data_IF_071718720316
#
_entry.id   IF_071718720316
#
_cell.length_a   1.000
_cell.length_b   1.000
_cell.length_c   1.000
_cell.angle_alpha   90.00
_cell.angle_beta   90.00
_cell.angle_gamma   90.00
#
_symmetry.space_group_name_H-M   'P 1'
#
loop_
_entity.id
_entity.type
_entity.pdbx_description
1 polymer ?
#
# COMPACT_ATOMS: atom_id res chain seq x y z
N UNK A 1 19.24 -5.84 8.37
CA UNK A 1 20.28 -5.39 9.19
C UNK A 1 21.87 -4.41 8.47
N UNK A 2 22.03 -5.40 7.18
CA UNK A 2 23.03 -4.72 5.89
C UNK A 2 22.18 -3.87 5.21
N UNK A 3 21.32 -4.02 5.07
CA UNK A 3 20.28 -2.83 4.09
C UNK A 3 20.63 -1.48 4.15
N UNK A 4 19.91 -1.84 6.05
CA UNK A 4 19.89 -0.23 6.48
C UNK A 4 21.03 0.42 6.93
N UNK A 5 22.08 0.08 7.47
CA UNK A 5 23.46 0.35 7.51
C UNK A 5 24.01 0.59 6.09
N UNK A 6 24.01 0.19 4.68
CA UNK A 6 24.80 0.50 3.90
C UNK A 6 23.97 1.88 3.32
N UNK A 7 22.47 1.93 3.57
CA UNK A 7 21.88 2.95 3.13
C UNK A 7 22.14 4.46 4.18
N UNK A 8 22.39 4.05 5.48
CA UNK A 8 22.35 5.11 6.29
C UNK A 8 24.27 5.40 5.92
N UNK A 9 25.53 5.19 5.59
CA UNK A 9 25.94 4.97 4.87
C UNK A 9 26.42 6.40 3.40
N UNK A 10 25.50 5.28 2.87
CA UNK A 10 25.48 5.96 1.45
C UNK A 10 24.78 7.52 1.37
N UNK A 11 24.09 7.74 2.71
CA UNK A 11 23.33 9.32 3.16
C UNK A 11 24.52 9.86 3.64
N UNK A 12 25.09 9.07 4.22
CA UNK A 12 26.61 10.10 4.57
C UNK A 12 27.90 10.81 3.82
N UNK A 13 27.47 9.79 2.83
CA UNK A 13 28.41 10.10 1.59
C UNK A 13 27.94 11.17 0.13
N UNK A 14 26.44 10.92 0.38
CA UNK A 14 25.76 11.70 -0.66
C UNK A 14 24.40 12.34 0.11
N UNK A 15 24.41 13.22 1.21
CA UNK A 15 23.40 13.67 1.58
C UNK A 15 22.31 14.60 1.25
N UNK A 16 22.86 15.19 -0.26
CA UNK A 16 21.66 15.83 -1.58
C UNK A 16 20.99 14.88 -2.19
N UNK A 17 21.72 13.63 -2.33
CA UNK A 17 20.90 12.84 -3.08
C UNK A 17 19.09 12.18 -3.20
N UNK A 18 18.34 12.78 -3.66
CA UNK A 18 17.16 12.14 -3.94
C UNK A 18 16.60 11.04 -4.18
N UNK A 19 17.54 10.08 -4.70
CA UNK A 19 17.77 9.04 -4.81
C UNK A 19 18.41 8.10 -3.61
N UNK A 20 19.12 8.47 -3.23
CA UNK A 20 19.17 7.98 -1.78
C UNK A 20 18.50 8.05 -0.56
N UNK A 21 17.89 9.15 -0.73
CA UNK A 21 16.70 9.43 0.18
C UNK A 21 15.38 8.35 0.21
N UNK A 22 15.11 8.35 -1.15
CA UNK A 22 13.93 7.53 -1.58
C UNK A 22 14.49 5.95 -0.94
N UNK A 23 15.59 5.81 -1.63
CA UNK A 23 15.39 4.01 -1.03
C UNK A 23 15.92 4.00 0.38
N UNK A 24 16.62 4.95 0.68
CA UNK A 24 16.63 4.85 2.26
C UNK A 24 14.96 5.08 3.06
N UNK A 25 14.32 5.68 2.81
CA UNK A 25 13.03 5.75 3.24
C UNK A 25 12.03 4.34 2.86
N UNK A 26 11.97 4.02 1.90
CA UNK A 26 11.90 2.96 1.40
C UNK A 26 11.92 2.02 2.30
N UNK A 27 13.29 1.76 2.46
CA UNK A 27 14.18 0.56 3.13
C UNK A 27 13.54 0.00 4.52
N UNK A 28 13.38 1.52 4.84
CA UNK A 28 12.79 1.91 6.80
C UNK A 28 11.48 1.67 6.36
N UNK A 29 10.62 1.87 5.50
CA UNK A 29 9.40 1.59 5.28
C UNK A 29 8.73 0.22 5.16
N UNK A 30 10.20 -0.49 4.72
CA UNK A 30 9.85 -1.97 4.35
C UNK A 30 10.48 -3.19 5.73
N UNK A 31 10.86 -2.21 6.60
CA UNK A 31 11.53 -2.61 7.77
C UNK A 31 10.11 -2.22 8.83
N UNK A 32 9.20 -1.59 8.67
CA UNK A 32 8.18 -1.28 9.56
C UNK A 32 8.36 -0.07 10.31
N UNK A 33 9.60 1.05 10.03
CA UNK A 33 10.20 2.21 10.50
C UNK A 33 8.97 3.29 10.07
N UNK A 34 8.20 3.48 10.21
CA UNK A 34 7.03 4.52 9.34
C UNK A 34 7.76 5.58 9.91
N UNK A 35 7.59 6.29 10.89
CA UNK A 35 8.47 7.62 11.52
C UNK A 35 9.69 8.27 10.60
N UNK A 36 10.73 7.31 11.08
CA UNK A 36 11.82 7.20 10.41
C UNK A 36 11.95 7.31 8.74
N UNK A 37 11.00 6.06 8.12
CA UNK A 37 10.72 6.34 6.83
C UNK A 37 9.97 7.73 6.15
N UNK A 38 9.01 8.25 6.98
CA UNK A 38 8.34 9.26 6.73
C UNK A 38 9.27 10.66 7.00
N UNK A 39 10.16 10.77 7.62
CA UNK A 39 11.38 11.46 7.88
C UNK A 39 12.05 11.52 6.55
N UNK A 40 12.64 10.18 6.26
CA UNK A 40 13.84 9.91 5.18
C UNK A 40 12.90 10.86 3.64
N UNK A 41 11.53 10.07 3.33
CA UNK A 41 10.48 10.42 2.76
C UNK A 41 10.04 11.76 1.94
N UNK A 42 10.08 12.16 3.06
CA UNK A 42 10.10 13.94 3.19
C UNK A 42 10.94 14.61 2.54
N UNK A 43 12.73 14.31 3.01
CA UNK A 43 13.55 14.95 2.90
C UNK A 43 13.23 14.79 1.12
N UNK A 44 13.40 13.49 0.39
CA UNK A 44 13.22 12.92 -0.56
C UNK A 44 12.20 14.13 -0.92
N UNK A 45 11.01 14.22 -1.07
CA UNK A 45 10.51 15.23 -1.51
C UNK A 45 10.65 16.92 -1.43
N UNK A 46 11.38 17.51 -0.56
CA UNK A 46 12.33 18.33 -0.46
C UNK A 46 12.96 18.83 -1.78
N UNK A 47 14.23 17.77 -1.84
CA UNK A 47 14.96 17.98 -3.17
C UNK A 47 14.50 17.17 -4.56
N UNK A 48 13.44 16.25 -4.54
CA UNK A 48 12.86 16.01 -5.61
C UNK A 48 11.01 15.77 -5.28
N UNK A 49 10.34 17.14 -5.29
CA UNK A 49 8.85 17.07 -5.30
C UNK A 49 8.10 16.28 -6.40
N UNK A 50 8.52 16.01 -7.72
CA UNK A 50 8.13 15.23 -8.32
C UNK A 50 7.99 13.77 -8.52
N UNK A 51 8.70 13.17 -7.73
CA UNK A 51 9.14 12.26 -7.67
C UNK A 51 8.13 11.49 -7.28
N UNK A 52 6.99 10.32 -8.23
CA UNK A 52 6.02 9.91 -7.95
C UNK A 52 6.23 8.52 -6.66
N UNK A 53 7.35 7.69 -6.95
CA UNK A 53 7.37 6.87 -6.46
C UNK A 53 7.27 7.36 -4.74
N UNK A 54 8.23 8.67 -4.33
CA UNK A 54 8.25 9.18 -2.97
C UNK A 54 6.97 9.15 -2.62
N UNK A 55 5.80 10.11 -3.57
CA UNK A 55 4.68 10.63 -3.16
C UNK A 55 3.95 8.76 -2.64
N UNK A 56 3.68 8.41 -3.71
CA UNK A 56 3.20 7.10 -3.33
C UNK A 56 3.19 6.19 -1.67
N UNK A 57 4.89 6.24 -1.63
CA UNK A 57 5.36 5.81 -0.36
C UNK A 57 4.71 6.77 0.62
N UNK A 58 5.02 8.31 0.81
CA UNK A 58 4.23 8.81 1.86
C UNK A 58 3.17 8.19 1.85
N UNK A 59 2.40 8.38 0.66
CA UNK A 59 1.02 7.99 1.08
C UNK A 59 0.22 6.67 1.95
N UNK A 60 1.15 5.88 1.48
CA UNK A 60 1.32 4.28 2.28
C UNK A 60 1.18 4.74 3.85
N UNK A 61 2.77 5.48 4.13
CA UNK A 61 3.07 5.50 5.58
C UNK A 61 2.08 6.02 6.29
N UNK A 62 1.75 7.35 5.51
CA UNK A 62 0.36 8.04 6.12
C UNK A 62 -0.98 7.41 6.59
N UNK A 63 -1.56 6.65 5.63
CA UNK A 63 -2.33 5.63 5.70
C UNK A 63 -2.23 4.52 6.87
N UNK A 64 -1.03 4.15 7.14
CA UNK A 64 -0.29 3.25 8.19
C UNK A 64 -0.29 3.67 9.55
N UNK A 65 -0.03 5.40 9.39
CA UNK A 65 0.55 6.08 10.49
C UNK A 65 -0.66 6.94 11.29
N UNK A 66 -1.08 7.59 10.11
CA UNK A 66 -1.74 8.88 10.58
C UNK A 66 -3.51 8.60 10.84
N UNK A 67 -3.83 7.66 9.50
CA UNK A 67 -4.92 7.21 8.91
C UNK A 67 -5.60 7.86 8.21
N UNK A 68 -6.93 7.47 7.56
CA UNK A 68 -7.24 7.16 6.25
C UNK A 68 -7.74 8.91 6.01
N UNK A 69 -8.30 9.31 6.96
CA UNK A 69 -9.11 10.80 6.23
C UNK A 69 -7.39 11.69 5.86
N UNK A 70 -6.33 11.47 6.59
CA UNK A 70 -5.18 12.32 6.24
C UNK A 70 -4.76 11.48 4.91
N UNK A 71 -4.72 10.17 4.60
CA UNK A 71 -4.41 9.44 3.58
C UNK A 71 -5.23 10.17 2.42
N UNK A 72 -6.49 10.41 2.30
CA UNK A 72 -7.51 10.97 1.56
C UNK A 72 -6.97 12.58 1.02
N UNK A 73 -6.65 13.10 2.35
CA UNK A 73 -5.86 14.59 2.04
C UNK A 73 -5.27 14.60 1.06
N UNK A 74 -3.46 13.79 1.28
CA UNK A 74 -2.67 13.81 0.75
C UNK A 74 -2.29 12.93 -0.63
N UNK A 75 -3.85 12.43 -0.99
CA UNK A 75 -3.81 11.91 -2.34
C UNK A 75 -4.57 12.55 -3.40
N UNK A 76 -5.53 13.51 -2.93
CA UNK A 76 -6.17 14.27 -3.82
C UNK A 76 -4.66 15.37 -3.89
N UNK A 77 -3.95 16.12 -2.76
CA UNK A 77 -3.00 17.11 -3.27
C UNK A 77 -1.76 16.43 -4.04
N UNK A 78 -1.35 14.84 -3.84
CA UNK A 78 -0.59 14.58 -4.90
C UNK A 78 -1.07 14.31 -5.79
N UNK A 79 -2.37 14.31 -6.79
CA UNK A 79 -2.73 13.57 -7.71
C UNK A 79 -3.58 14.95 -8.54
N UNK A 80 -3.36 16.59 -7.52
CA UNK A 80 -3.54 18.02 -8.48
C UNK A 80 -2.58 18.49 -8.75
N UNK A 81 -1.32 17.52 -8.21
CA UNK A 81 0.22 18.04 -8.49
C UNK A 81 0.89 17.57 -9.96
N UNK A 82 1.15 16.42 -9.80
CA UNK A 82 2.03 15.65 -10.76
C UNK A 82 1.70 14.21 -10.55
N UNK A 83 0.60 13.31 -10.25
CA UNK A 83 0.21 12.02 -10.48
C UNK A 83 -1.01 12.11 -10.61
N UNK A 84 -1.50 12.62 -11.37
CA UNK A 84 -3.57 12.92 -12.08
C UNK A 84 -3.57 11.36 -12.44
N UNK A 85 -2.75 10.70 -13.42
CA UNK A 85 -3.40 10.15 -13.84
C UNK A 85 -2.31 8.36 -13.97
N UNK A 86 -2.03 8.32 -12.50
CA UNK A 86 -1.08 7.60 -11.68
C UNK A 86 -2.21 6.44 -11.09
N UNK A 87 -1.88 5.15 -11.86
CA UNK A 87 -3.02 3.90 -11.15
C UNK A 87 -3.07 3.79 -10.31
N UNK A 88 -1.51 3.71 -9.74
CA UNK A 88 -1.17 2.82 -7.98
C UNK A 88 -2.33 4.23 -7.25
N UNK A 89 -1.62 5.43 -7.51
CA UNK A 89 -2.19 6.59 -6.72
C UNK A 89 -4.26 6.04 -7.08
N UNK A 90 -4.51 6.32 -7.88
CA UNK A 90 -5.60 6.06 -7.77
C UNK A 90 -6.62 5.05 -7.53
N UNK A 91 -6.14 3.57 -7.39
CA UNK A 91 -6.25 2.32 -6.83
C UNK A 91 -6.29 2.45 -5.55
N UNK A 92 -5.59 3.81 -4.96
CA UNK A 92 -5.17 3.63 -3.17
C UNK A 92 -6.18 4.74 -3.21
N UNK A 93 -6.81 5.10 -3.48
CA UNK A 93 -7.91 6.56 -3.39
C UNK A 93 -9.21 5.84 -3.65
N UNK A 94 -9.58 5.51 -4.41
CA UNK A 94 -10.83 4.62 -4.81
C UNK A 94 -10.67 3.20 -3.23
N UNK A 95 -9.97 2.77 -2.53
CA UNK A 95 -9.93 1.97 -1.77
C UNK A 95 -10.51 2.77 -0.52
N UNK A 96 -9.85 3.94 -0.03
CA UNK A 96 -9.90 4.66 1.06
C UNK A 96 -11.19 5.61 0.78
N UNK A 97 -12.02 5.59 -0.39
CA UNK A 97 -13.08 6.21 -0.45
C UNK A 97 -13.92 5.22 -0.17
N UNK A 98 -14.10 4.04 -0.48
CA UNK A 98 -14.79 3.03 -0.01
C UNK A 98 -14.75 2.51 1.22
N UNK A 99 -13.83 2.43 1.80
CA UNK A 99 -13.20 2.77 3.20
C UNK A 99 -14.35 3.33 4.07
N UNK A 100 -14.39 4.35 3.66
CA UNK A 100 -14.86 6.31 3.97
C UNK A 100 -16.67 5.83 3.67
N UNK A 101 -17.14 5.23 3.02
CA UNK A 101 -18.17 4.89 2.61
C UNK A 101 -18.64 5.94 1.87
N UNK A 102 -17.52 6.38 0.67
CA UNK A 102 -17.56 7.58 -0.17
C UNK A 102 -17.91 7.20 -1.37
N UNK A 103 -18.76 6.00 -1.88
CA UNK A 103 -18.79 4.73 -2.83
C UNK A 103 -19.12 5.37 -4.31
N UNK A 104 -20.03 6.59 -4.12
CA UNK A 104 -20.06 7.46 -5.97
C UNK A 104 -18.65 8.08 -6.05
N UNK A 105 -18.18 8.55 -5.39
CA UNK A 105 -16.53 9.19 -5.87
C UNK A 105 -15.80 7.94 -6.32
N UNK A 106 -15.91 6.69 -5.51
CA UNK A 106 -15.12 5.29 -5.68
C UNK A 106 -14.96 5.10 -6.63
N UNK A 107 -16.17 4.91 -7.11
CA UNK A 107 -16.70 4.42 -8.59
C UNK A 107 -16.66 5.47 -9.89
N UNK A 108 -16.52 6.74 -9.45
CA UNK A 108 -16.28 7.87 -10.78
C UNK A 108 -14.64 7.69 -11.12
N UNK A 109 -14.18 7.42 -9.91
CA UNK A 109 -12.42 7.34 -9.59
C UNK A 109 -11.80 6.11 -10.30
N UNK A 110 -12.74 4.96 -10.06
CA UNK A 110 -12.68 3.11 -10.79
C UNK A 110 -12.64 3.79 -12.08
N UNK A 111 -13.65 4.74 -13.03
CA UNK A 111 -13.44 4.39 -14.33
C UNK A 111 -12.29 5.27 -15.11
N UNK A 112 -11.41 6.20 -13.86
CA UNK A 112 -10.47 6.86 -14.91
C UNK A 112 -8.85 6.03 -14.85
N UNK A 113 -9.08 4.54 -14.43
CA UNK A 113 -8.06 3.49 -14.45
C UNK A 113 -8.16 2.74 -15.81
N UNK A 114 -7.33 2.69 -16.65
CA UNK A 114 -7.46 2.06 -17.86
C UNK A 114 -7.38 0.45 -17.29
N UNK A 115 -8.37 -0.39 -17.84
CA UNK A 115 -8.53 -1.93 -17.69
C UNK A 115 -7.05 -2.42 -17.79
N UNK A 116 -6.21 -2.01 -18.60
CA UNK A 116 -4.73 -2.65 -18.90
C UNK A 116 -4.13 -2.68 -17.81
N UNK A 117 -4.40 -1.24 -17.21
CA UNK A 117 -3.97 -1.74 -15.72
C UNK A 117 -3.35 -1.80 -14.95
N UNK A 118 -4.96 -3.07 -14.68
CA UNK A 118 -5.55 -3.46 -13.52
C UNK A 118 -4.56 -5.04 -13.18
N UNK A 119 -3.66 -5.01 -12.21
CA UNK A 119 -3.14 -6.05 -12.21
C UNK A 119 -2.09 -6.03 -10.74
N UNK A 120 -1.76 -6.90 -10.31
CA UNK A 120 -0.89 -7.12 -8.74
C UNK A 120 -1.45 -6.26 -7.59
N UNK A 121 -1.13 -5.51 -7.01
CA UNK A 121 -1.62 -4.33 -6.26
C UNK A 121 -2.71 -3.62 -6.50
N UNK A 122 -2.75 -2.57 -8.06
CA UNK A 122 -3.96 -2.23 -8.54
C UNK A 122 -5.35 -3.06 -8.12
N UNK A 123 -5.20 -4.36 -8.76
CA UNK A 123 -6.23 -5.36 -8.64
C UNK A 123 -6.58 -5.35 -7.45
N UNK A 124 -5.85 -5.66 -6.21
CA UNK A 124 -6.04 -5.80 -4.87
C UNK A 124 -6.81 -5.11 -4.21
N UNK A 125 -6.30 -3.69 -4.80
CA UNK A 125 -7.53 -2.35 -4.04
C UNK A 125 -8.27 -2.20 -4.88
N UNK A 126 -8.75 -2.62 -5.70
CA UNK A 126 -10.07 -2.18 -6.43
C UNK A 126 -11.27 -3.61 -6.14
N UNK A 127 -10.50 -4.51 -5.82
CA UNK A 127 -11.48 -5.73 -5.39
C UNK A 127 -12.05 -5.44 -3.51
N UNK A 128 -11.00 -5.17 -3.30
CA UNK A 128 -11.24 -4.68 -1.80
C UNK A 128 -12.20 -3.66 -1.51
N UNK A 129 -11.86 -2.44 -2.28
CA UNK A 129 -13.00 -1.20 -2.98
C UNK A 129 -14.45 -1.94 -3.06
N UNK A 130 -14.10 -2.95 -4.22
CA UNK A 130 -15.84 -3.61 -4.79
C UNK A 130 -16.19 -4.25 -3.44
N UNK A 131 -15.60 -5.36 -2.57
CA UNK A 131 -16.41 -5.76 -1.18
C UNK A 131 -16.48 -4.87 -0.71
N UNK A 132 -16.25 -3.35 -0.43
CA UNK A 132 -16.38 -2.77 0.80
C UNK A 132 -18.10 -1.91 -0.11
N UNK A 133 -18.19 -2.00 -1.10
CA UNK A 133 -19.12 -1.05 -1.97
C UNK A 133 -20.39 -1.91 -1.97
N UNK A 134 -20.00 -3.75 -1.63
CA UNK A 134 -20.76 -4.45 -2.07
C UNK A 134 -21.21 -6.09 -1.23
N UNK A 135 -20.35 -5.90 -0.43
CA UNK A 135 -20.32 -7.06 0.53
C UNK A 135 -20.22 -8.04 0.45
N UNK A 136 -20.61 -9.49 0.61
CA UNK A 136 -20.82 -10.75 0.15
C UNK A 136 -20.85 -10.69 -1.76
N UNK A 137 -21.53 -9.60 -2.16
CA UNK A 137 -21.58 -9.79 -3.36
C UNK A 137 -20.14 -9.68 -4.44
N UNK A 138 -19.43 -9.54 -3.91
CA UNK A 138 -18.06 -9.12 -4.28
C UNK A 138 -17.25 -10.65 -4.11
N UNK A 139 -17.52 -11.26 -3.40
CA UNK A 139 -16.69 -12.59 -2.70
C UNK A 139 -16.05 -13.51 -3.80
N UNK A 140 -17.23 -13.85 -5.02
CA UNK A 140 -17.02 -14.82 -6.18
C UNK A 140 -15.55 -14.36 -7.00
N UNK A 141 -15.63 -13.78 -7.23
CA UNK A 141 -14.38 -12.46 -7.96
C UNK A 141 -13.41 -12.54 -6.75
N UNK A 142 -13.52 -11.87 -5.87
CA UNK A 142 -12.33 -12.14 -5.08
C UNK A 142 -11.85 -13.25 -4.77
N UNK A 143 -12.49 -14.48 -4.87
CA UNK A 143 -11.83 -15.53 -5.14
C UNK A 143 -11.67 -16.01 -5.99
N UNK A 144 -11.97 -16.17 -7.22
CA UNK A 144 -11.61 -16.08 -8.36
C UNK A 144 -10.31 -16.05 -8.76
N UNK A 145 -10.22 -14.21 -8.11
CA UNK A 145 -8.90 -14.14 -8.59
C UNK A 145 -7.64 -14.15 -7.87
N UNK A 146 -8.24 -14.49 -6.35
CA UNK A 146 -6.99 -15.31 -5.28
C UNK A 146 -6.65 -16.54 -6.06
N UNK A 147 -7.52 -17.20 -6.49
CA UNK A 147 -7.20 -18.44 -7.50
C UNK A 147 -6.70 -18.62 -8.37
N UNK A 148 -6.46 -17.41 -9.16
CA UNK A 148 -5.23 -17.16 -10.16
C UNK A 148 -4.02 -16.96 -10.20
N UNK A 149 -3.86 -16.27 -8.80
CA UNK A 149 -2.49 -15.85 -8.32
C UNK A 149 -1.63 -16.85 -7.61
N UNK A 150 -0.35 -17.09 -8.80
CA UNK A 150 0.31 -18.14 -8.53
C UNK A 150 1.34 -18.39 -6.79
N UNK A 151 1.30 -17.18 -6.79
CA UNK A 151 2.20 -16.94 -5.05
C UNK A 151 1.18 -16.57 -4.17
N UNK A 152 0.11 -16.93 -3.87
CA UNK A 152 -0.78 -16.44 -2.95
C UNK A 152 0.33 -16.74 -1.40
N UNK A 153 0.17 -17.87 -1.35
CA UNK A 153 1.14 -18.47 0.14
C UNK A 153 2.32 -17.30 0.78
N UNK A 154 2.85 -16.48 -0.78
CA UNK A 154 3.91 -16.26 -0.51
C UNK A 154 3.57 -14.38 -0.56
N UNK A 155 2.41 -13.96 -0.82
CA UNK A 155 2.16 -12.43 -0.92
C UNK A 155 1.53 -11.79 0.37
N UNK A 156 1.93 -11.53 1.17
CA UNK A 156 1.33 -10.52 2.50
C UNK A 156 0.64 -9.57 2.33
N UNK A 157 0.45 -9.24 0.61
CA UNK A 157 -0.64 -7.92 0.49
C UNK A 157 -1.61 -8.32 -0.41
N UNK A 158 -2.14 -9.78 0.13
CA UNK A 158 -2.93 -10.30 -0.64
C UNK A 158 -3.70 -10.80 0.96
N UNK A 159 -3.53 -10.73 2.38
CA UNK A 159 -3.94 -10.87 3.75
C UNK A 159 -5.42 -10.08 3.77
N UNK A 160 -5.66 -8.81 3.38
CA UNK A 160 -6.99 -8.21 3.42
C UNK A 160 -7.77 -8.86 2.32
N UNK A 161 -7.86 -9.00 1.18
CA UNK A 161 -8.13 -10.20 0.53
C UNK A 161 -8.48 -11.64 1.19
N UNK A 162 -7.46 -12.58 1.40
CA UNK A 162 -7.71 -13.73 1.86
C UNK A 162 -8.73 -13.31 3.30
N UNK A 163 -8.97 -12.22 4.15
CA UNK A 163 -9.61 -12.21 5.11
C UNK A 163 -10.91 -11.90 5.21
N UNK A 164 -11.21 -10.68 4.24
CA UNK A 164 -12.48 -11.32 3.79
C UNK A 164 -13.54 -12.80 2.78
N UNK A 165 -12.58 -13.04 1.95
CA UNK A 165 -12.92 -14.25 1.07
C UNK A 165 -12.74 -15.46 2.05
N UNK A 166 -11.98 -15.81 2.73
CA UNK A 166 -12.26 -17.26 3.26
C UNK A 166 -11.93 -17.07 4.85
N UNK A 167 -12.45 -15.91 5.36
CA UNK A 167 -12.31 -15.56 6.93
C UNK A 167 -11.07 -15.43 7.70
N UNK A 168 -10.94 -15.44 8.53
CA UNK A 168 -10.32 -15.12 9.94
C UNK A 168 -9.57 -16.60 9.82
N UNK A 169 -9.87 -17.70 10.66
CA UNK A 169 -9.14 -18.80 10.45
C UNK A 169 -7.56 -18.83 9.63
N UNK A 170 -8.37 -18.98 8.16
CA UNK A 170 -7.86 -19.03 6.79
C UNK A 170 -6.34 -18.04 6.72
N UNK A 171 -6.74 -16.72 7.27
CA UNK A 171 -5.83 -15.54 7.39
C UNK A 171 -5.11 -15.24 8.35
N UNK A 172 -5.30 -15.95 9.74
CA UNK A 172 -4.29 -16.22 10.79
C UNK A 172 -3.48 -16.99 10.19
N UNK A 173 -3.60 -18.35 9.82
CA UNK A 173 -2.46 -19.19 9.09
C UNK A 173 -1.79 -18.63 8.81
N UNK A 174 -2.19 -18.04 7.52
CA UNK A 174 -1.01 -17.41 6.52
C UNK A 174 -0.25 -16.08 7.37
N UNK A 175 -1.05 -15.40 7.88
CA UNK A 175 -0.01 -14.26 8.78
C UNK A 175 0.45 -15.29 9.84
N UNK A 176 0.70 -16.11 10.41
CA UNK A 176 1.39 -17.02 11.11
C UNK A 176 2.55 -17.47 10.45
N UNK A 177 2.08 -17.92 9.12
CA UNK A 177 3.07 -18.30 8.39
C UNK A 177 4.18 -17.47 7.97
N UNK A 178 4.00 -16.25 7.59
CA UNK A 178 4.72 -14.88 7.19
C UNK A 178 5.53 -14.29 8.29
N UNK A 179 4.69 -14.66 9.30
CA UNK A 179 5.78 -13.98 11.20
C UNK A 179 6.33 -15.24 11.26
N UNK A 180 6.64 -16.45 10.94
CA UNK A 180 7.52 -17.60 11.31
C UNK A 180 8.67 -17.34 10.37
N UNK A 181 8.23 -17.02 9.00
CA UNK A 181 9.12 -17.30 8.01
C UNK A 181 9.96 -15.57 7.93
N UNK A 182 10.20 -14.52 8.69
CA UNK A 182 10.78 -13.52 8.74
C UNK A 182 10.31 -13.25 7.05
N UNK A 183 9.53 -13.11 6.51
CA UNK A 183 8.52 -12.65 5.67
C UNK A 183 9.36 -10.90 5.32
N UNK A 184 10.11 -10.77 4.14
CA UNK A 184 10.42 -9.40 4.04
C UNK A 184 9.49 -8.44 4.04
N UNK A 185 8.72 -9.08 2.94
CA UNK A 185 7.11 -7.86 2.73
C UNK A 185 6.22 -7.82 3.52
N UNK A 186 6.19 -8.29 4.97
CA UNK A 186 4.98 -8.99 6.02
C UNK A 186 5.50 -7.95 6.73
N UNK A 187 6.49 -7.70 7.10
CA UNK A 187 7.25 -6.24 8.08
C UNK A 187 6.22 -5.11 7.58
N UNK A 188 6.04 -4.86 6.60
CA UNK A 188 5.52 -3.55 5.91
C UNK A 188 3.68 -3.63 5.43
N UNK A 189 3.50 -5.14 5.29
CA UNK A 189 1.66 -5.49 5.16
C UNK A 189 1.07 -5.89 6.44
N UNK A 190 1.86 -6.14 7.50
CA UNK A 190 1.54 -6.10 8.90
C UNK A 190 0.80 -4.51 9.45
N UNK A 191 1.15 -3.68 8.85
CA UNK A 191 1.13 -2.35 9.64
C UNK A 191 -0.21 -2.07 8.64
N UNK A 192 -1.00 -2.80 7.46
CA UNK A 192 -1.94 -2.35 7.21
C UNK A 192 -3.55 -2.68 8.46
N UNK A 193 -4.35 -0.85 8.33
CA UNK A 193 -5.35 -1.07 9.03
C UNK A 193 -6.33 -2.20 8.47
N UNK A 194 -6.58 -2.87 7.43
CA UNK A 194 -7.76 -3.98 7.26
C UNK A 194 -7.44 -5.27 7.73
N UNK A 195 -5.92 -5.14 8.43
CA UNK A 195 -5.68 -6.31 9.25
C UNK A 195 -5.67 -6.51 10.64
N UNK A 196 -6.35 -5.15 10.81
CA UNK A 196 -6.15 -5.01 12.62
C UNK A 196 -6.87 -6.58 14.02
N UNK A 197 -7.65 -7.07 12.50
CA UNK A 197 -8.08 -8.31 13.38
C UNK A 197 -7.55 -9.62 13.94
N UNK A 198 -6.29 -9.14 12.94
CA UNK A 198 -5.76 -10.56 12.93
C UNK A 198 -4.15 -9.86 13.85
N UNK A 199 -4.31 -9.16 13.93
CA UNK A 199 -2.84 -8.40 15.20
C UNK A 199 -2.89 -8.87 16.58
#
# INVERSE_FOLDING_TARGET
IVGSLLFKQANLLSPISADIKYYYGWNLFMAGQLEEALQTINECLKLDPTRAAAGITKLWITYYHTGIDDAIRLGDELRSQHLQDNPILLSMQVMFLSLKGKHELARKLTKEISTQEITGLIAVNLLYAEYCQNSERALPTIREFLESEQRIDNNPGLLPLVLVAHGEAIAEKMWNKFKNEDNIWFKRWKQDPRLIKLR
#
